data_IF_241725780087
#
_entry.id   IF_241725780087
#
_cell.length_a   1.000
_cell.length_b   1.000
_cell.length_c   1.000
_cell.angle_alpha   90.00
_cell.angle_beta   90.00
_cell.angle_gamma   90.00
#
_symmetry.space_group_name_H-M   'P 1'
#
loop_
_entity.id
_entity.type
_entity.pdbx_description
1 polymer ?
#
# COMPACT_ATOMS: atom_id res chain seq x y z
N UNK A 1 7.61 -15.14 -1.55
CA UNK A 1 6.28 -14.44 -1.52
C UNK A 1 6.12 -13.30 -1.71
N UNK A 2 4.59 -12.74 -2.75
CA UNK A 2 4.64 -11.63 -2.99
C UNK A 2 4.18 -10.71 -2.10
N UNK A 3 3.72 -11.22 -1.06
CA UNK A 3 2.96 -10.23 0.11
C UNK A 3 3.97 -9.71 1.32
N UNK A 4 4.10 -8.23 1.42
CA UNK A 4 5.16 -7.11 1.68
C UNK A 4 4.61 -7.28 3.34
N UNK A 5 3.19 -6.67 3.18
CA UNK A 5 3.24 -5.84 3.87
C UNK A 5 1.44 -5.80 4.30
N UNK A 6 0.77 -5.93 5.24
CA UNK A 6 -0.59 -5.47 5.14
C UNK A 6 -0.99 -4.84 6.57
N UNK A 7 -2.18 -4.50 6.63
CA UNK A 7 -2.68 -3.45 7.70
C UNK A 7 -3.87 -3.33 7.38
N UNK A 8 -4.99 -3.84 8.63
CA UNK A 8 -6.30 -3.70 8.69
C UNK A 8 -6.73 -2.24 9.08
N UNK A 9 -7.36 -1.77 8.69
CA UNK A 9 -8.11 0.16 8.19
C UNK A 9 -9.40 -0.36 8.63
N UNK A 10 -10.47 0.23 8.95
CA UNK A 10 -11.54 0.89 9.44
C UNK A 10 -12.53 -0.49 8.10
N UNK A 11 -12.33 -1.64 8.80
CA UNK A 11 -12.84 -2.95 7.61
C UNK A 11 -12.36 -3.29 6.78
N UNK A 12 -11.43 -2.61 6.42
CA UNK A 12 -10.63 -3.42 5.43
C UNK A 12 -9.48 -3.63 5.41
N UNK A 13 -8.88 -4.22 4.75
CA UNK A 13 -6.87 -5.22 4.67
C UNK A 13 -6.75 -4.25 3.44
N UNK A 14 -5.88 -3.47 3.86
CA UNK A 14 -4.10 -2.41 2.84
C UNK A 14 -3.46 -3.64 3.09
N UNK A 15 -2.86 -4.39 1.52
CA UNK A 15 -1.56 -5.06 1.73
C UNK A 15 -1.07 -4.86 0.49
N UNK A 16 0.64 -4.82 0.74
CA UNK A 16 1.00 -4.71 -0.83
C UNK A 16 2.03 -5.79 -0.98
N UNK A 17 2.57 -5.63 -2.46
CA UNK A 17 3.47 -6.98 -3.09
C UNK A 17 4.14 -6.15 -3.67
N UNK A 18 5.24 -6.98 -4.64
CA UNK A 18 6.11 -6.65 -5.32
C UNK A 18 7.78 -6.17 -4.52
N UNK A 19 8.51 -6.37 -5.46
CA UNK A 19 9.74 -5.77 -5.15
C UNK A 19 10.49 -4.73 -5.31
N UNK A 20 9.92 -3.93 -5.98
CA UNK A 20 10.11 -2.88 -6.22
C UNK A 20 11.30 -2.93 -7.67
N UNK A 21 11.21 -4.14 -8.60
CA UNK A 21 11.59 -3.95 -9.49
C UNK A 21 10.84 -4.06 -10.94
N UNK A 22 11.03 -3.94 -11.96
CA UNK A 22 10.62 -3.49 -13.50
C UNK A 22 9.96 -5.30 -13.40
N UNK A 23 10.71 -6.39 -13.20
CA UNK A 23 9.95 -7.60 -13.34
C UNK A 23 9.07 -8.05 -12.18
N UNK A 24 9.02 -7.17 -11.23
CA UNK A 24 7.75 -7.33 -10.10
C UNK A 24 7.64 -5.88 -9.16
N UNK A 25 7.27 -5.12 -10.15
CA UNK A 25 6.94 -3.87 -9.73
C UNK A 25 5.92 -3.66 -7.97
N UNK A 26 6.19 -2.92 -7.19
CA UNK A 26 5.31 -2.72 -6.16
C UNK A 26 3.76 -2.33 -6.53
N UNK A 27 2.80 -2.59 -6.22
CA UNK A 27 1.38 -2.82 -5.56
C UNK A 27 0.77 -2.69 -4.64
N UNK A 28 -0.72 -2.45 -4.54
CA UNK A 28 -1.29 -2.30 -2.87
C UNK A 28 -2.79 -3.38 -3.67
N UNK A 29 -3.51 -3.72 -2.68
CA UNK A 29 -4.82 -4.03 -3.01
C UNK A 29 -5.67 -3.64 -1.48
N UNK A 30 -7.13 -3.26 -1.50
CA UNK A 30 -7.46 -3.31 -0.67
C UNK A 30 -8.41 -4.33 -1.08
N UNK A 31 -8.86 -5.42 0.43
CA UNK A 31 -9.90 -6.01 0.59
C UNK A 31 -10.78 -5.21 1.77
N UNK A 32 -11.99 -5.78 0.92
CA UNK A 32 -13.32 -5.28 1.95
C UNK A 32 -14.11 -6.27 2.71
N UNK A 33 -13.56 -6.22 4.10
CA UNK A 33 -14.28 -7.70 5.17
C UNK A 33 -15.61 -7.64 5.00
N UNK A 34 -16.04 -6.90 4.71
CA UNK A 34 -17.78 -6.83 4.86
C UNK A 34 -18.39 -7.49 3.50
N UNK A 35 -17.88 -6.57 2.73
CA UNK A 35 -18.13 -7.39 0.99
C UNK A 35 -17.51 -8.54 0.54
N UNK A 36 -16.53 -9.03 1.14
CA UNK A 36 -15.05 -9.73 1.15
C UNK A 36 -15.38 -9.95 -0.74
N UNK A 37 -14.57 -8.99 -0.77
CA UNK A 37 -13.93 -8.96 -2.51
C UNK A 37 -13.21 -7.44 -2.26
N UNK A 38 -11.92 -7.64 -3.43
CA UNK A 38 -11.26 -6.48 -3.96
C UNK A 38 -12.21 -5.17 -4.03
N UNK A 39 -11.61 -4.36 -3.19
CA UNK A 39 -12.04 -3.06 -3.87
C UNK A 39 -11.55 -1.47 -4.15
N UNK A 40 -9.98 -2.17 -4.20
CA UNK A 40 -9.19 -1.08 -4.26
C UNK A 40 -7.90 -2.08 -5.38
N UNK A 41 -7.03 -1.28 -6.19
CA UNK A 41 -6.27 -2.08 -6.87
C UNK A 41 -5.35 -0.44 -7.39
N UNK A 42 -4.16 -0.81 -6.84
CA UNK A 42 -3.04 0.29 -7.37
C UNK A 42 -1.99 -0.07 -7.70
N UNK A 43 -1.36 0.39 -8.66
CA UNK A 43 0.02 -0.88 -9.25
C UNK A 43 0.95 1.09 -9.52
N UNK A 44 1.69 1.03 -8.17
CA UNK A 44 2.89 1.81 -8.01
C UNK A 44 4.04 2.08 -9.42
N UNK A 45 4.14 1.28 -10.26
CA UNK A 45 5.50 1.29 -11.33
C UNK A 45 6.63 1.29 -10.15
N UNK A 46 7.77 1.92 -10.58
CA UNK A 46 8.74 1.44 -10.49
C UNK A 46 9.37 3.23 -10.09
N UNK A 47 8.79 4.39 -10.92
CA UNK A 47 9.50 5.41 -9.69
C UNK A 47 8.35 5.89 -8.14
N UNK A 48 7.65 5.72 -8.17
CA UNK A 48 7.13 6.33 -6.64
C UNK A 48 7.66 5.54 -6.02
N UNK A 49 8.33 4.69 -5.59
CA UNK A 49 9.15 3.89 -5.00
C UNK A 49 10.83 4.18 -4.68
N UNK A 50 11.33 4.68 -5.85
CA UNK A 50 12.31 4.68 -6.06
C UNK A 50 13.28 3.26 -6.19
N UNK A 51 12.21 2.20 -7.01
CA UNK A 51 12.77 0.39 -7.12
C UNK A 51 13.05 0.18 -5.70
N UNK A 52 12.33 0.71 -4.71
CA UNK A 52 12.65 -0.13 -2.99
C UNK A 52 11.97 -0.72 -3.02
N UNK A 53 11.16 -2.06 -2.21
CA UNK A 53 10.67 -2.90 -1.55
C UNK A 53 9.87 -2.44 -0.30
N UNK A 54 8.56 -2.47 -0.63
CA UNK A 54 8.16 -1.45 0.35
C UNK A 54 7.93 -2.92 1.19
N UNK A 55 7.86 -2.61 2.80
CA UNK A 55 7.94 -2.86 3.90
C UNK A 55 6.66 -3.45 5.20
N UNK A 56 6.21 -2.39 5.32
CA UNK A 56 4.86 -1.49 6.20
C UNK A 56 4.46 -0.31 5.83
N UNK A 57 2.93 -0.43 5.93
CA UNK A 57 1.91 0.54 5.72
C UNK A 57 1.38 0.98 7.25
N UNK A 58 1.53 2.21 6.89
CA UNK A 58 0.12 2.15 8.26
C UNK A 58 -0.63 4.09 8.24
N UNK A 59 -1.28 4.42 9.17
CA UNK A 59 -1.81 5.53 8.94
C UNK A 59 -1.33 6.40 10.03
N UNK A 60 -1.20 7.63 10.00
CA UNK A 60 -1.30 8.83 10.36
C UNK A 60 -1.48 9.83 10.58
N UNK A 61 -2.35 10.74 10.87
CA UNK A 61 -2.76 12.08 10.90
C UNK A 61 -3.34 12.30 9.41
N UNK A 62 -4.24 11.10 8.97
CA UNK A 62 -5.30 10.70 7.96
C UNK A 62 -4.50 10.84 6.33
N UNK A 63 -3.22 10.22 6.72
CA UNK A 63 -2.27 9.96 5.68
C UNK A 63 -2.30 8.61 6.00
N UNK A 64 -1.99 8.16 4.26
CA UNK A 64 -1.32 6.39 4.75
C UNK A 64 0.17 6.40 4.26
N UNK A 65 0.93 5.98 5.18
CA UNK A 65 2.52 6.18 4.78
C UNK A 65 3.04 4.79 4.60
N UNK A 66 3.93 5.03 3.92
CA UNK A 66 4.81 2.97 3.46
C UNK A 66 6.32 3.58 3.94
N UNK A 67 6.93 2.54 4.33
CA UNK A 67 8.10 2.43 4.67
C UNK A 67 9.18 1.32 3.47
N UNK A 68 10.24 1.78 2.97
CA UNK A 68 11.09 1.01 2.30
C UNK A 68 12.14 0.17 3.01
N UNK A 69 12.74 -1.07 2.16
CA UNK A 69 13.70 -1.38 3.01
C UNK A 69 14.65 -0.78 3.00
N UNK A 70 15.02 0.08 2.02
CA UNK A 70 16.05 1.48 1.96
C UNK A 70 15.99 2.47 3.09
N UNK A 71 15.25 2.37 3.77
CA UNK A 71 14.78 3.08 5.17
C UNK A 71 13.62 4.57 4.40
N UNK A 72 13.38 4.43 3.38
CA UNK A 72 12.65 5.77 2.68
C UNK A 72 11.27 5.75 3.54
N UNK A 73 10.41 6.50 3.65
CA UNK A 73 9.24 6.78 4.33
C UNK A 73 8.39 7.56 3.29
N UNK A 74 7.93 7.33 2.51
CA UNK A 74 6.24 7.82 1.67
C UNK A 74 4.92 8.36 1.88
N UNK A 75 4.33 9.17 1.43
CA UNK A 75 3.12 9.65 1.44
C UNK A 75 2.36 8.72 0.32
N UNK A 76 1.65 7.98 0.16
CA UNK A 76 0.68 7.27 -0.75
C UNK A 76 -0.45 7.83 -0.94
N UNK A 77 -0.86 7.90 0.34
CA UNK A 77 -2.54 8.72 -0.40
C UNK A 77 -2.95 9.23 1.26
N UNK A 78 -3.86 9.69 1.11
CA UNK A 78 -4.96 10.17 2.20
C UNK A 78 -6.08 9.20 2.44
N UNK A 79 -5.93 9.34 3.68
CA UNK A 79 -7.30 8.36 4.45
C UNK A 79 -8.27 9.25 4.74
N UNK A 80 -10.03 8.88 4.41
CA UNK A 80 -11.14 10.17 4.95
C UNK A 80 -12.09 9.04 4.73
N UNK A 81 -12.71 8.83 6.22
CA UNK A 81 -13.81 8.09 6.42
C UNK A 81 -13.46 6.36 6.23
N UNK A 82 -11.97 5.64 6.33
CA UNK A 82 -12.25 4.41 5.30
C UNK A 82 -11.62 4.55 4.53
N UNK A 83 -11.93 5.38 3.40
CA UNK A 83 -11.28 5.25 2.34
C UNK A 83 -10.53 6.00 1.63
N UNK A 84 -9.56 5.56 0.93
CA UNK A 84 -7.75 5.60 1.00
C UNK A 84 -8.44 6.53 -0.56
N UNK A 85 -7.58 7.75 -0.77
CA UNK A 85 -7.42 8.21 -2.62
C UNK A 85 -6.09 8.38 -2.37
N UNK A 86 -5.20 7.56 -3.53
CA UNK A 86 -4.13 7.50 -3.80
C UNK A 86 -3.63 9.10 -4.47
N UNK A 87 -2.61 9.36 -3.80
CA UNK A 87 -1.91 10.82 -4.66
C UNK A 87 -0.75 10.33 -5.52
#
# INVERSE_FOLDING_TARGET
GATQAGMVYHGKIYYTFGFGRADFPNGMRIFDLKQRKITGRYDFGESVFRNEEIEACGVYNGELLCNTNKGGIYVVGAMNNGDCTIS
#
